data_IF_810081394375
#
_entry.id   IF_810081394375
#
_cell.length_a   1.000
_cell.length_b   1.000
_cell.length_c   1.000
_cell.angle_alpha   90.00
_cell.angle_beta   90.00
_cell.angle_gamma   90.00
#
_symmetry.space_group_name_H-M   'P 1'
#
loop_
_entity.id
_entity.type
_entity.pdbx_description
1 polymer ?
#
# COMPACT_ATOMS: atom_id res chain seq x y z
N UNK A 1 -51.18 38.19 21.68
CA UNK A 1 -51.32 38.76 20.59
C UNK A 1 -50.61 37.67 19.41
N UNK A 2 -51.43 36.86 19.38
CA UNK A 2 -51.26 35.32 18.33
C UNK A 2 -51.05 35.80 17.09
N UNK A 3 -50.00 35.21 16.27
CA UNK A 3 -50.04 34.76 14.86
C UNK A 3 -50.42 33.31 14.62
N UNK A 4 -51.67 33.26 14.10
CA UNK A 4 -51.79 31.93 13.31
C UNK A 4 -51.55 32.60 11.81
N UNK A 5 -50.43 30.81 11.19
CA UNK A 5 -50.97 30.97 9.20
C UNK A 5 -52.14 30.31 8.89
N UNK A 6 -53.03 30.62 8.68
CA UNK A 6 -54.01 29.65 7.23
C UNK A 6 -53.06 29.27 5.74
N UNK A 7 -53.08 28.05 5.87
CA UNK A 7 -52.83 27.27 4.72
C UNK A 7 -54.52 26.25 4.82
N UNK A 8 -55.08 26.81 3.77
CA UNK A 8 -56.39 26.00 3.39
C UNK A 8 -56.03 24.68 2.38
N UNK A 9 -56.06 23.67 2.60
CA UNK A 9 -55.85 22.89 1.81
C UNK A 9 -56.95 22.49 0.95
N UNK A 10 -57.15 21.99 -0.58
CA UNK A 10 -57.70 22.35 -1.42
C UNK A 10 -57.54 20.82 -2.05
N UNK A 11 -58.31 19.90 -1.59
CA UNK A 11 -58.51 18.63 -2.03
C UNK A 11 -59.10 18.47 -3.17
N UNK A 12 -58.46 18.63 -4.15
CA UNK A 12 -58.78 17.64 -5.99
C UNK A 12 -58.72 16.73 -5.69
N UNK A 13 -59.64 15.72 -5.80
CA UNK A 13 -60.28 14.51 -6.50
C UNK A 13 -59.41 14.49 -8.01
N UNK A 14 -58.88 13.75 -8.20
CA UNK A 14 -57.81 13.19 -9.52
C UNK A 14 -58.49 11.69 -9.93
N UNK A 15 -58.98 11.49 -11.13
CA UNK A 15 -59.61 10.59 -11.50
C UNK A 15 -58.80 9.61 -12.20
N UNK A 16 -59.24 8.38 -11.97
CA UNK A 16 -57.83 7.40 -12.57
C UNK A 16 -57.77 7.06 -13.84
N UNK A 17 -57.10 7.81 -14.35
CA UNK A 17 -55.55 7.91 -15.60
C UNK A 17 -56.08 6.43 -16.11
N UNK A 18 -56.81 6.06 -17.33
CA UNK A 18 -57.19 4.86 -18.06
C UNK A 18 -55.49 4.48 -18.83
N UNK A 19 -54.83 3.69 -18.40
CA UNK A 19 -53.84 3.41 -19.15
C UNK A 19 -54.05 2.80 -20.38
N UNK A 20 -53.81 3.12 -21.21
CA UNK A 20 -53.75 2.91 -23.27
C UNK A 20 -52.61 1.93 -23.14
N UNK A 21 -52.79 0.60 -23.13
CA UNK A 21 -51.69 -0.16 -23.53
C UNK A 21 -50.88 -0.01 -24.89
N UNK A 22 -50.01 -0.06 -24.77
CA UNK A 22 -49.20 -0.03 -26.12
C UNK A 22 -49.43 -1.12 -26.89
N UNK A 23 -49.76 -1.52 -28.00
CA UNK A 23 -50.45 -3.18 -28.82
C UNK A 23 -48.52 -3.53 -28.85
N UNK A 24 -48.29 -4.92 -28.45
CA UNK A 24 -46.90 -5.66 -28.30
C UNK A 24 -46.45 -6.28 -29.94
N UNK A 25 -45.12 -5.58 -29.86
CA UNK A 25 -44.94 -5.81 -31.44
C UNK A 25 -44.95 -7.27 -31.79
N UNK A 26 -45.77 -7.74 -32.98
CA UNK A 26 -46.27 -9.04 -33.32
C UNK A 26 -44.30 -10.00 -33.55
N UNK A 27 -44.00 -10.87 -33.19
CA UNK A 27 -43.08 -11.83 -32.75
C UNK A 27 -43.32 -12.28 -34.12
N UNK A 28 -42.08 -11.86 -35.26
CA UNK A 28 -41.83 -12.63 -36.56
C UNK A 28 -41.55 -13.92 -36.20
N UNK A 29 -41.80 -15.00 -36.83
CA UNK A 29 -42.01 -16.33 -36.92
C UNK A 29 -40.39 -16.61 -36.76
N UNK A 30 -39.87 -17.27 -35.64
CA UNK A 30 -38.34 -17.86 -35.68
C UNK A 30 -37.87 -18.79 -36.71
N UNK A 31 -37.17 -19.10 -37.63
CA UNK A 31 -36.46 -19.72 -38.90
C UNK A 31 -36.61 -20.91 -38.12
N UNK A 32 -36.65 -22.35 -38.42
CA UNK A 32 -36.54 -23.49 -37.71
C UNK A 32 -34.99 -23.69 -37.25
N UNK A 33 -34.66 -23.95 -36.12
CA UNK A 33 -32.97 -24.31 -36.63
C UNK A 33 -33.26 -25.99 -36.81
N UNK A 34 -32.11 -26.13 -38.20
CA UNK A 34 -31.94 -27.39 -38.84
C UNK A 34 -31.65 -28.64 -37.60
N UNK A 35 -32.25 -29.11 -37.37
CA UNK A 35 -32.09 -30.29 -36.15
C UNK A 35 -30.61 -31.07 -36.86
N UNK A 36 -29.43 -31.27 -36.41
CA UNK A 36 -28.17 -31.48 -36.72
C UNK A 36 -28.48 -33.38 -36.26
N UNK A 37 -28.19 -33.87 -37.25
CA UNK A 37 -28.26 -35.33 -37.37
C UNK A 37 -27.95 -36.05 -36.16
N UNK A 38 -28.74 -37.00 -35.57
CA UNK A 38 -27.58 -37.81 -34.70
C UNK A 38 -25.87 -38.38 -34.81
N UNK A 39 -26.05 -38.60 -36.36
CA UNK A 39 -24.58 -39.27 -36.91
C UNK A 39 -23.68 -37.89 -36.69
N UNK A 40 -24.30 -36.53 -36.96
CA UNK A 40 -23.16 -34.84 -36.83
C UNK A 40 -23.29 -35.02 -35.34
N UNK A 41 -23.75 -35.26 -34.66
CA UNK A 41 -23.40 -35.31 -33.27
C UNK A 41 -22.36 -36.26 -32.56
N UNK A 42 -22.56 -37.15 -33.06
CA UNK A 42 -21.44 -38.56 -32.48
C UNK A 42 -20.14 -38.21 -33.10
N UNK A 43 -20.20 -38.02 -34.44
CA UNK A 43 -18.98 -37.13 -35.31
C UNK A 43 -18.56 -36.25 -34.39
N UNK A 44 -19.24 -35.47 -33.91
CA UNK A 44 -18.58 -33.94 -33.30
C UNK A 44 -18.21 -34.42 -32.16
N UNK A 45 -18.32 -35.37 -30.80
CA UNK A 45 -18.30 -35.82 -29.77
C UNK A 45 -16.59 -36.44 -30.04
N UNK A 46 -16.61 -37.68 -30.86
CA UNK A 46 -15.63 -38.32 -31.17
C UNK A 46 -14.16 -37.53 -31.64
N UNK A 47 -14.32 -36.60 -32.41
CA UNK A 47 -13.77 -35.38 -32.98
C UNK A 47 -12.94 -34.80 -31.77
N UNK A 48 -14.17 -34.36 -31.02
CA UNK A 48 -13.63 -33.43 -29.45
C UNK A 48 -13.10 -33.88 -28.51
N UNK A 49 -13.58 -36.10 -28.45
CA UNK A 49 -12.66 -36.82 -27.26
C UNK A 49 -11.36 -37.02 -27.84
N UNK A 50 -10.88 -37.35 -29.37
CA UNK A 50 -9.67 -37.27 -29.15
C UNK A 50 -8.77 -35.79 -30.21
N UNK A 51 -9.71 -35.25 -30.51
CA UNK A 51 -8.52 -33.86 -30.81
C UNK A 51 -8.15 -33.07 -29.37
N UNK A 52 -8.81 -33.23 -28.42
CA UNK A 52 -8.73 -32.11 -26.96
C UNK A 52 -7.29 -32.65 -26.31
N UNK A 53 -7.10 -34.31 -26.52
CA UNK A 53 -5.87 -34.97 -25.81
C UNK A 53 -4.73 -34.63 -26.61
N UNK A 54 -4.64 -35.03 -27.75
CA UNK A 54 -3.91 -34.63 -29.38
C UNK A 54 -3.07 -33.63 -29.27
N UNK A 55 -3.74 -32.34 -29.09
CA UNK A 55 -3.58 -31.19 -29.18
C UNK A 55 -3.03 -30.78 -27.39
N UNK A 56 -3.63 -31.15 -26.69
CA UNK A 56 -2.85 -31.01 -25.41
C UNK A 56 -1.59 -31.51 -25.48
N UNK A 57 -1.44 -32.96 -25.69
CA UNK A 57 -0.10 -33.76 -25.51
C UNK A 57 0.81 -33.01 -26.39
N UNK A 58 0.68 -32.60 -28.06
CA UNK A 58 1.46 -32.03 -28.48
C UNK A 58 2.04 -30.42 -27.74
N UNK A 59 1.00 -29.55 -27.55
CA UNK A 59 1.32 -28.52 -26.73
C UNK A 59 2.27 -28.31 -25.55
N UNK A 60 2.24 -29.92 -24.95
CA UNK A 60 3.33 -30.64 -23.36
C UNK A 60 4.56 -30.40 -23.88
N UNK A 61 4.33 -31.20 -25.32
CA UNK A 61 5.39 -31.97 -26.05
C UNK A 61 6.47 -30.50 -26.32
N UNK A 62 5.81 -29.89 -27.10
CA UNK A 62 6.27 -28.36 -27.89
C UNK A 62 6.77 -27.46 -26.87
N UNK A 63 6.01 -27.27 -25.82
CA UNK A 63 6.63 -26.36 -24.38
C UNK A 63 7.82 -27.50 -23.75
N UNK A 64 7.84 -28.50 -24.07
CA UNK A 64 8.99 -28.99 -22.96
C UNK A 64 10.21 -28.78 -24.06
N UNK A 65 10.14 -29.28 -25.38
CA UNK A 65 11.22 -29.05 -26.20
C UNK A 65 11.39 -27.49 -26.51
N UNK A 66 10.48 -26.70 -26.11
CA UNK A 66 10.81 -25.08 -26.34
C UNK A 66 11.66 -24.61 -24.88
N UNK A 67 11.68 -25.18 -23.74
CA UNK A 67 12.32 -25.14 -22.54
C UNK A 67 13.39 -25.49 -22.36
N UNK A 68 13.71 -26.54 -23.90
CA UNK A 68 15.32 -27.29 -23.52
C UNK A 68 15.83 -27.03 -24.78
N UNK A 69 15.43 -25.50 -25.67
CA UNK A 69 15.54 -25.33 -26.84
C UNK A 69 16.39 -24.36 -26.56
N UNK A 70 15.40 -23.46 -25.69
CA UNK A 70 15.42 -21.39 -25.72
C UNK A 70 16.67 -21.56 -24.45
N UNK A 71 17.47 -21.98 -24.48
CA UNK A 71 19.02 -21.48 -23.68
C UNK A 71 18.86 -21.48 -22.43
N UNK A 72 19.33 -22.04 -21.44
CA UNK A 72 19.56 -21.65 -20.10
C UNK A 72 20.68 -20.77 -20.32
N UNK A 73 20.75 -19.23 -19.84
CA UNK A 73 21.87 -18.70 -19.88
C UNK A 73 23.05 -19.56 -19.93
N UNK A 74 24.08 -20.17 -20.21
CA UNK A 74 25.12 -20.40 -20.14
C UNK A 74 26.10 -20.21 -18.71
N UNK A 75 25.90 -20.64 -17.82
CA UNK A 75 26.69 -20.03 -16.31
C UNK A 75 27.98 -20.22 -17.00
N UNK A 76 28.76 -18.61 -16.92
CA UNK A 76 29.91 -18.74 -17.03
C UNK A 76 31.00 -19.57 -16.80
N UNK A 77 32.15 -20.21 -17.08
CA UNK A 77 32.57 -21.68 -16.48
C UNK A 77 33.28 -20.63 -15.53
N UNK A 78 32.59 -21.83 -13.66
CA UNK A 78 33.19 -21.33 -12.99
C UNK A 78 34.75 -22.45 -12.97
N UNK A 79 35.27 -21.40 -12.65
CA UNK A 79 36.90 -22.23 -12.63
C UNK A 79 36.65 -23.16 -11.28
N UNK A 80 37.23 -24.38 -12.15
CA UNK A 80 37.32 -25.51 -10.87
C UNK A 80 38.35 -25.26 -9.92
N UNK A 81 37.79 -24.54 -8.78
CA UNK A 81 38.43 -24.20 -7.20
C UNK A 81 38.73 -26.49 -7.19
N UNK A 82 40.03 -26.56 -7.43
CA UNK A 82 40.52 -27.77 -6.85
C UNK A 82 40.43 -28.19 -5.81
N UNK A 83 40.07 -28.68 -4.97
CA UNK A 83 40.09 -29.30 -3.32
C UNK A 83 40.28 -28.16 -2.72
N UNK A 84 39.38 -27.47 -2.19
CA UNK A 84 39.34 -27.22 -1.01
C UNK A 84 39.15 -28.34 0.41
N UNK A 85 39.81 -28.59 0.66
CA UNK A 85 39.99 -29.71 2.04
C UNK A 85 39.05 -29.30 3.06
N UNK A 86 38.89 -30.02 3.88
CA UNK A 86 38.07 -29.97 5.16
C UNK A 86 37.81 -28.44 5.97
N UNK A 87 36.65 -27.76 6.28
CA UNK A 87 36.40 -26.75 7.78
C UNK A 87 37.71 -26.21 8.15
N UNK A 88 38.50 -27.24 8.28
CA UNK A 88 39.95 -26.62 9.55
C UNK A 88 40.76 -26.24 8.31
N UNK A 89 40.93 -26.25 7.35
CA UNK A 89 41.58 -25.59 6.32
C UNK A 89 40.82 -23.82 6.23
N UNK A 90 40.13 -23.57 6.41
CA UNK A 90 39.42 -22.20 6.52
C UNK A 90 39.70 -21.73 8.03
N UNK A 91 39.06 -21.92 8.71
CA UNK A 91 39.56 -21.69 10.42
C UNK A 91 41.50 -21.03 10.41
N UNK A 92 41.77 -22.25 10.22
CA UNK A 92 43.58 -21.48 10.14
C UNK A 92 44.09 -20.37 8.87
N UNK A 93 43.27 -20.74 7.63
CA UNK A 93 43.33 -19.52 6.90
C UNK A 93 42.82 -17.67 7.48
N UNK A 94 42.05 -17.77 8.17
CA UNK A 94 41.13 -16.76 9.21
C UNK A 94 42.06 -16.43 10.02
N UNK A 95 42.92 -17.47 10.84
CA UNK A 95 44.12 -16.93 11.92
C UNK A 95 44.98 -16.16 11.16
N UNK A 96 45.21 -16.85 10.30
CA UNK A 96 46.63 -16.81 9.12
C UNK A 96 46.78 -15.04 9.15
N UNK A 97 45.24 -14.90 8.55
CA UNK A 97 44.75 -13.40 8.04
C UNK A 97 44.85 -12.29 8.87
N UNK A 98 43.63 -12.53 10.15
CA UNK A 98 43.93 -11.54 11.74
C UNK A 98 45.24 -11.72 12.12
N UNK A 99 46.31 -12.75 12.31
CA UNK A 99 47.92 -12.63 12.43
C UNK A 99 48.45 -11.63 12.00
N UNK A 100 48.35 -11.59 10.21
CA UNK A 100 48.98 -10.41 9.13
C UNK A 100 48.39 -9.00 9.24
N UNK A 101 47.23 -9.19 10.02
CA UNK A 101 46.50 -7.60 9.84
C UNK A 101 47.11 -6.85 11.33
N UNK A 102 47.66 -7.70 12.66
CA UNK A 102 48.16 -7.22 13.57
C UNK A 102 49.55 -7.07 13.50
N UNK A 103 50.25 -7.52 12.68
CA UNK A 103 51.49 -7.65 12.57
C UNK A 103 51.68 -6.56 11.45
N UNK A 104 52.17 -4.93 11.91
CA UNK A 104 52.17 -3.88 10.72
C UNK A 104 53.52 -4.19 10.09
N UNK A 105 53.34 -4.55 8.58
CA UNK A 105 53.98 -4.82 7.55
C UNK A 105 54.48 -3.29 7.09
N UNK A 106 55.47 -3.31 7.83
CA UNK A 106 56.73 -2.03 7.59
C UNK A 106 56.71 -2.64 5.62
N UNK A 107 56.28 -2.06 4.64
CA UNK A 107 56.84 -2.47 3.08
C UNK A 107 57.69 -1.23 2.96
N UNK A 108 59.06 -1.63 3.61
CA UNK A 108 60.10 -1.24 3.19
C UNK A 108 61.11 -1.41 2.53
N UNK A 109 60.92 -1.51 0.34
CA UNK A 109 61.92 -1.62 -0.05
C UNK A 109 61.05 -1.61 -1.35
N UNK A 110 60.33 -0.51 -2.15
CA UNK A 110 59.79 0.18 -2.98
C UNK A 110 60.78 2.14 -3.34
N UNK A 111 60.98 2.46 -3.54
CA UNK A 111 61.65 3.81 -3.33
C UNK A 111 60.78 4.42 -4.23
N UNK A 112 59.45 4.98 -3.59
CA UNK A 112 58.72 6.54 -4.31
C UNK A 112 58.12 6.89 -2.75
N UNK A 113 58.92 8.11 -2.39
CA UNK A 113 58.46 8.94 -1.56
C UNK A 113 57.76 9.89 -2.46
N UNK A 114 56.37 9.53 -2.20
CA UNK A 114 55.12 10.30 -2.30
C UNK A 114 54.96 10.18 -0.89
N UNK A 115 55.19 11.46 -0.44
CA UNK A 115 54.41 11.82 0.96
C UNK A 115 52.92 12.22 0.74
N UNK A 116 52.53 10.99 1.41
CA UNK A 116 50.95 10.64 1.63
C UNK A 116 50.60 11.69 2.76
N UNK A 117 49.91 12.33 2.68
CA UNK A 117 49.28 13.15 3.97
C UNK A 117 48.29 12.13 4.10
N UNK A 118 48.09 12.00 5.93
CA UNK A 118 47.29 11.18 6.34
C UNK A 118 45.62 11.57 6.04
N UNK A 119 45.33 10.43 4.80
CA UNK A 119 43.64 10.79 4.23
C UNK A 119 43.45 10.82 5.79
N UNK A 120 42.46 11.66 6.23
CA UNK A 120 41.51 11.34 7.58
C UNK A 120 40.52 10.95 6.70
N UNK A 121 40.19 9.80 7.13
CA UNK A 121 39.33 9.22 7.14
C UNK A 121 38.08 10.09 7.60
N UNK A 122 36.98 10.38 6.51
CA UNK A 122 36.01 11.28 6.98
C UNK A 122 35.04 10.33 8.02
N UNK A 123 35.47 10.17 9.09
CA UNK A 123 33.90 9.36 10.16
C UNK A 123 33.08 9.90 10.02
N UNK A 124 31.79 9.09 8.84
CA UNK A 124 30.62 9.78 9.06
C UNK A 124 29.85 10.28 10.17
N UNK A 125 28.99 11.42 10.75
CA UNK A 125 29.31 12.13 11.48
C UNK A 125 27.77 11.07 11.82
N UNK A 126 28.00 10.05 13.00
CA UNK A 126 26.89 9.26 13.71
C UNK A 126 25.64 10.24 14.01
N UNK A 127 25.06 10.08 12.79
CA UNK A 127 23.69 10.51 13.12
C UNK A 127 22.60 10.16 14.30
N UNK A 128 22.18 11.31 14.99
CA UNK A 128 21.20 10.97 16.45
C UNK A 128 19.75 10.04 15.61
N UNK A 129 19.85 8.96 16.03
CA UNK A 129 17.77 7.90 15.92
C UNK A 129 17.54 8.52 16.82
N UNK A 130 16.28 9.12 16.26
CA UNK A 130 15.02 9.66 16.71
C UNK A 130 13.57 8.72 17.10
N UNK A 131 13.25 8.63 17.87
CA UNK A 131 11.98 8.25 18.75
C UNK A 131 10.60 8.50 19.15
N UNK A 132 9.61 8.77 18.99
CA UNK A 132 8.47 8.77 19.43
C UNK A 132 7.88 8.17 20.61
N UNK A 133 7.84 8.29 21.71
CA UNK A 133 7.56 7.56 22.96
C UNK A 133 6.28 7.13 22.77
N UNK A 134 6.11 5.40 23.31
CA UNK A 134 4.81 4.91 22.78
C UNK A 134 3.69 5.41 23.73
N UNK A 135 3.81 6.29 24.84
CA UNK A 135 2.63 6.78 25.30
C UNK A 135 2.28 8.69 25.14
N UNK A 136 3.17 8.77 24.01
CA UNK A 136 2.99 9.96 23.39
C UNK A 136 1.43 10.21 22.62
N UNK A 137 0.73 10.99 22.94
CA UNK A 137 -0.60 11.02 22.64
C UNK A 137 -0.18 11.62 21.08
N UNK A 138 0.26 12.89 21.00
CA UNK A 138 0.62 13.95 20.06
C UNK A 138 2.59 13.34 19.84
N UNK A 139 2.25 13.33 18.12
CA UNK A 139 3.89 13.30 17.36
C UNK A 139 4.45 14.75 17.52
N UNK A 140 5.88 15.03 17.72
CA UNK A 140 6.79 16.29 17.00
C UNK A 140 6.00 16.98 16.38
N UNK A 141 6.27 18.51 16.59
CA UNK A 141 5.52 19.28 15.40
C UNK A 141 6.31 19.45 14.35
N UNK A 142 5.66 18.75 13.10
CA UNK A 142 6.44 19.04 12.36
C UNK A 142 7.81 20.66 11.85
N UNK A 143 8.80 20.27 11.33
CA UNK A 143 9.16 21.90 11.00
C UNK A 143 8.83 22.50 9.02
N UNK A 144 7.93 23.55 9.63
CA UNK A 144 7.71 23.90 8.00
C UNK A 144 8.85 24.51 7.15
N UNK A 145 9.60 24.61 7.52
CA UNK A 145 10.74 24.49 6.26
C UNK A 145 11.18 23.19 5.94
N UNK A 146 10.85 22.43 6.60
CA UNK A 146 11.01 21.03 6.08
C UNK A 146 10.05 20.38 4.48
N UNK A 147 8.59 20.85 4.48
CA UNK A 147 7.73 20.76 3.48
C UNK A 147 8.73 21.49 2.23
N UNK A 148 8.17 20.92 1.30
CA UNK A 148 8.60 21.67 -0.22
C UNK A 148 7.27 21.21 -1.03
N UNK A 149 7.56 21.63 -2.46
CA UNK A 149 6.43 21.25 -3.43
C UNK A 149 7.59 21.83 -4.41
N UNK A 150 7.75 20.97 -5.76
CA UNK A 150 8.18 20.74 -7.18
C UNK A 150 7.10 20.59 -8.35
N UNK A 151 7.42 20.76 -9.43
CA UNK A 151 6.71 20.16 -10.46
C UNK A 151 7.06 19.33 -11.58
N UNK A 152 8.80 19.23 -11.28
CA UNK A 152 9.03 18.06 -12.12
C UNK A 152 10.25 16.84 -11.52
N UNK A 153 9.94 15.70 -11.93
CA UNK A 153 10.79 14.68 -11.30
C UNK A 153 12.19 15.02 -11.03
N UNK A 154 13.25 15.78 -12.31
CA UNK A 154 14.16 16.47 -11.99
C UNK A 154 14.38 17.43 -11.07
N UNK A 155 13.17 18.04 -10.31
CA UNK A 155 13.45 18.78 -9.72
C UNK A 155 13.73 18.07 -8.21
N UNK A 156 13.01 16.97 -8.13
CA UNK A 156 13.15 16.20 -7.08
C UNK A 156 14.73 15.28 -6.60
N UNK A 157 15.59 15.05 -7.81
CA UNK A 157 16.42 14.60 -7.58
C UNK A 157 17.51 15.21 -6.53
N UNK A 158 17.79 16.52 -6.31
CA UNK A 158 18.43 17.19 -5.04
C UNK A 158 17.84 16.60 -3.47
N UNK A 159 16.67 16.59 -3.70
CA UNK A 159 15.93 16.17 -2.07
C UNK A 159 16.10 14.82 -2.39
N UNK A 160 16.01 13.84 -3.59
CA UNK A 160 16.37 12.42 -3.02
C UNK A 160 17.87 12.49 -3.07
N UNK A 161 18.78 12.78 -3.00
CA UNK A 161 19.87 13.01 -2.83
C UNK A 161 20.30 13.48 -1.57
N UNK A 162 19.72 14.55 -1.17
CA UNK A 162 19.74 14.61 0.46
C UNK A 162 18.75 13.50 1.67
N UNK A 163 18.17 12.92 0.66
CA UNK A 163 17.40 12.09 1.89
C UNK A 163 17.71 10.73 1.43
N UNK A 164 19.41 10.69 0.86
CA UNK A 164 19.68 9.33 0.53
C UNK A 164 20.54 8.44 2.12
N UNK A 165 20.27 9.40 3.04
CA UNK A 165 20.57 8.76 4.48
C UNK A 165 19.77 8.06 5.01
N UNK A 166 18.31 8.21 4.79
CA UNK A 166 17.31 7.48 5.42
C UNK A 166 16.71 7.02 4.31
N UNK A 167 16.55 6.80 2.92
CA UNK A 167 16.79 5.92 2.25
C UNK A 167 17.40 4.25 2.12
N UNK A 168 18.67 4.65 2.97
CA UNK A 168 19.27 3.30 3.08
C UNK A 168 20.06 2.62 1.88
N UNK A 169 20.13 3.77 0.79
CA UNK A 169 20.23 3.05 -0.82
C UNK A 169 19.00 2.40 -1.31
N UNK A 170 18.20 2.32 -0.49
CA UNK A 170 16.69 1.88 -1.28
C UNK A 170 16.16 2.59 -2.42
N UNK A 171 15.35 1.90 -3.69
CA UNK A 171 14.91 3.41 -4.15
C UNK A 171 13.79 3.56 -3.32
N UNK A 172 13.17 4.64 -4.06
CA UNK A 172 11.75 5.15 -4.19
C UNK A 172 10.47 4.29 -5.27
N UNK A 173 9.79 4.24 -5.28
CA UNK A 173 8.59 3.69 -6.66
C UNK A 173 8.90 5.41 -6.75
N UNK A 174 8.62 5.96 -6.50
CA UNK A 174 8.62 7.54 -7.25
C UNK A 174 10.17 7.48 -8.12
N UNK A 175 10.98 7.11 -8.13
CA UNK A 175 12.08 6.81 -8.52
C UNK A 175 12.26 6.31 -9.64
N UNK A 176 11.49 4.99 -9.43
CA UNK A 176 11.57 3.86 -10.83
C UNK A 176 10.35 4.78 -11.64
N UNK A 177 9.55 5.55 -11.27
CA UNK A 177 8.40 5.19 -12.22
C UNK A 177 8.01 7.04 -12.57
N UNK A 178 7.66 6.97 -13.81
CA UNK A 178 8.01 8.22 -14.71
C UNK A 178 6.65 8.48 -15.01
N UNK A 179 5.73 8.12 -14.56
CA UNK A 179 4.10 8.44 -15.09
C UNK A 179 3.54 9.46 -14.22
N UNK A 180 3.92 10.23 -13.76
CA UNK A 180 3.43 11.46 -13.22
C UNK A 180 2.42 12.54 -13.84
N UNK A 181 1.36 12.77 -13.32
CA UNK A 181 0.56 13.54 -13.92
C UNK A 181 0.90 15.03 -13.84
N UNK A 182 0.78 15.64 -15.25
CA UNK A 182 1.28 16.71 -15.12
C UNK A 182 0.62 18.29 -14.82
N UNK A 183 -0.90 17.70 -14.48
CA UNK A 183 -1.24 19.05 -13.82
C UNK A 183 -1.10 18.80 -12.49
N UNK A 184 -0.58 17.96 -11.57
CA UNK A 184 -0.32 18.18 -10.09
C UNK A 184 1.36 18.16 -9.70
N UNK A 185 1.50 18.67 -8.48
CA UNK A 185 2.39 18.95 -7.85
C UNK A 185 3.03 17.52 -7.09
N UNK A 186 4.09 17.80 -7.23
CA UNK A 186 5.06 16.61 -6.35
C UNK A 186 5.21 17.46 -5.15
N UNK A 187 4.80 17.08 -3.75
CA UNK A 187 5.03 17.69 -2.64
C UNK A 187 5.93 16.65 -1.91
N UNK A 188 6.70 17.51 -0.73
CA UNK A 188 7.54 16.08 -0.04
C UNK A 188 7.96 16.95 1.09
N UNK A 189 8.29 16.02 2.02
CA UNK A 189 8.65 16.16 3.75
C UNK A 189 9.90 15.63 3.87
N UNK A 190 10.71 16.52 3.99
CA UNK A 190 12.36 16.08 4.84
C UNK A 190 12.65 16.46 5.60
N UNK A 191 12.95 15.40 6.85
CA UNK A 191 13.97 15.65 8.05
C UNK A 191 14.62 14.47 8.43
N UNK A 192 15.55 14.82 9.27
CA UNK A 192 16.18 13.73 9.77
C UNK A 192 16.19 12.42 10.28
N UNK A 193 14.12 12.29 10.64
CA UNK A 193 13.48 11.36 10.74
C UNK A 193 12.55 10.25 10.35
N UNK A 194 11.85 11.19 8.84
CA UNK A 194 11.23 10.75 7.48
C UNK A 194 11.52 11.74 6.54
N UNK A 195 11.20 10.69 5.55
CA UNK A 195 11.03 11.29 4.03
C UNK A 195 9.93 11.02 3.51
N UNK A 196 8.93 11.97 3.09
CA UNK A 196 7.75 11.67 2.47
C UNK A 196 7.77 12.38 0.93
N UNK A 197 7.33 11.68 0.25
CA UNK A 197 6.76 12.35 -0.87
C UNK A 197 5.14 11.55 -1.68
N UNK A 198 4.91 12.79 -1.56
CA UNK A 198 3.37 13.07 -2.71
C UNK A 198 3.20 13.18 -4.14
N UNK A 199 2.88 12.74 -5.36
CA UNK A 199 1.92 12.72 -6.29
C UNK A 199 1.03 12.30 -6.92
N UNK A 200 0.74 12.54 -8.22
CA UNK A 200 -0.60 11.58 -8.69
C UNK A 200 -0.21 11.28 -10.44
N UNK A 201 -0.71 10.45 -10.76
CA UNK A 201 -0.24 9.49 -12.05
C UNK A 201 -2.02 9.16 -12.35
N UNK A 202 -1.93 9.02 -13.53
CA UNK A 202 -3.38 8.33 -14.30
C UNK A 202 -2.92 7.38 -15.02
N UNK A 203 -4.42 6.03 -14.27
CA UNK A 203 -4.01 4.72 -14.79
C UNK A 203 -5.91 4.44 -14.85
N UNK A 204 -6.15 4.38 -16.44
CA UNK A 204 -7.05 3.27 -16.39
C UNK A 204 -8.57 4.82 -16.37
N UNK A 205 -7.76 5.83 -16.99
CA UNK A 205 -8.67 6.89 -16.64
C UNK A 205 -8.96 7.57 -15.05
N UNK A 206 -8.30 7.08 -13.94
CA UNK A 206 -8.66 7.22 -12.89
C UNK A 206 -7.27 8.03 -12.38
N UNK A 207 -7.39 8.86 -11.19
CA UNK A 207 -6.27 9.71 -10.52
C UNK A 207 -5.98 9.16 -9.47
N UNK A 208 -4.96 8.47 -9.73
CA UNK A 208 -3.75 7.67 -8.45
C UNK A 208 -3.09 8.94 -7.64
N UNK A 209 -3.52 9.59 -6.38
CA UNK A 209 -2.34 9.78 -5.46
C UNK A 209 -2.03 8.70 -4.81
N UNK A 210 -0.22 8.91 -5.15
CA UNK A 210 0.39 8.02 -3.77
C UNK A 210 0.81 9.17 -2.83
N UNK A 211 1.15 9.04 -1.87
CA UNK A 211 2.13 9.36 -0.58
C UNK A 211 3.45 8.22 -0.33
N UNK A 212 4.21 8.11 -0.79
CA UNK A 212 5.35 6.82 -0.41
C UNK A 212 6.17 7.87 0.35
N UNK A 213 6.71 6.91 1.44
CA UNK A 213 6.96 7.49 2.76
C UNK A 213 8.16 6.71 3.35
N UNK A 214 9.68 6.89 3.68
CA UNK A 214 10.19 5.99 4.46
C UNK A 214 10.56 6.81 5.97
N UNK A 215 10.68 6.18 7.15
CA UNK A 215 10.62 6.05 8.28
C UNK A 215 11.98 5.75 9.20
N UNK A 216 12.36 6.56 9.86
CA UNK A 216 13.79 5.69 10.98
C UNK A 216 13.48 4.63 11.83
N UNK A 217 12.13 5.45 12.27
CA UNK A 217 11.85 4.12 13.26
C UNK A 217 10.45 4.35 13.17
N UNK A 218 10.40 2.79 13.36
CA UNK A 218 8.10 1.72 13.74
C UNK A 218 7.11 2.86 14.61
N UNK A 219 7.76 4.06 15.74
CA UNK A 219 7.48 4.67 16.46
C UNK A 219 6.17 5.85 15.71
N UNK A 220 7.13 6.08 14.04
CA UNK A 220 6.47 7.18 13.36
C UNK A 220 5.57 6.55 12.91
N UNK A 221 4.67 5.53 12.27
CA UNK A 221 3.46 4.66 11.96
C UNK A 221 2.66 4.66 12.78
N UNK A 222 1.51 5.24 13.23
CA UNK A 222 0.66 5.34 13.81
C UNK A 222 -0.60 5.34 13.46
N UNK A 223 -1.63 4.52 14.21
CA UNK A 223 -3.29 4.87 13.85
C UNK A 223 -3.60 6.33 15.39
N UNK A 224 -4.63 6.77 14.80
CA UNK A 224 -5.09 8.34 16.10
C UNK A 224 -6.78 7.35 15.75
N UNK A 225 -7.42 7.30 16.85
CA UNK A 225 -9.00 6.97 16.70
C UNK A 225 -9.46 8.57 17.25
N UNK A 226 -10.51 8.94 16.99
CA UNK A 226 -11.62 10.21 17.37
C UNK A 226 -11.37 9.88 18.88
N UNK A 227 -10.62 11.16 19.33
CA UNK A 227 -10.68 11.72 20.91
C UNK A 227 -9.49 11.00 21.71
N UNK A 228 -8.56 10.08 20.74
CA UNK A 228 -7.58 9.20 21.09
C UNK A 228 -7.69 7.69 21.77
N UNK A 229 -9.61 7.35 21.37
CA UNK A 229 -9.86 6.58 22.59
C UNK A 229 -10.80 5.53 21.54
N UNK A 230 -10.99 4.52 21.86
CA UNK A 230 -11.72 3.40 21.37
C UNK A 230 -12.77 3.73 21.93
N UNK A 231 -14.20 3.87 20.63
CA UNK A 231 -15.38 3.66 21.03
C UNK A 231 -15.76 4.86 21.07
N UNK A 232 -14.96 6.15 20.67
CA UNK A 232 -15.80 7.49 20.79
C UNK A 232 -16.62 7.43 19.69
N UNK A 233 -18.21 8.35 20.11
CA UNK A 233 -18.72 8.96 19.54
C UNK A 233 -18.94 9.73 18.22
N UNK A 234 -17.58 10.68 18.31
CA UNK A 234 -17.19 11.91 17.74
C UNK A 234 -16.59 11.21 16.34
N UNK A 235 -16.62 12.09 15.50
CA UNK A 235 -16.05 11.90 14.23
C UNK A 235 -15.57 13.71 13.69
N UNK A 236 -14.41 13.09 12.70
CA UNK A 236 -13.67 14.49 12.61
C UNK A 236 -13.61 14.03 11.17
N UNK A 237 -12.69 15.18 10.77
CA UNK A 237 -12.27 14.86 8.78
C UNK A 237 -10.99 14.80 8.87
N UNK A 238 -10.45 13.80 7.98
CA UNK A 238 -8.63 13.45 7.94
C UNK A 238 -7.59 14.94 8.13
N UNK A 239 -8.33 15.78 7.56
CA UNK A 239 -7.56 16.62 7.82
C UNK A 239 -7.75 17.74 9.15
N UNK A 240 -8.63 17.39 9.96
CA UNK A 240 -8.44 18.00 11.66
C UNK A 240 -8.00 16.93 12.60
N UNK A 241 -7.95 15.29 12.13
CA UNK A 241 -7.19 14.69 12.90
C UNK A 241 -6.10 14.46 12.52
N UNK A 242 -5.68 14.60 11.19
CA UNK A 242 -3.87 15.19 11.58
C UNK A 242 -3.20 16.05 11.72
N UNK A 243 -4.24 17.36 12.30
CA UNK A 243 -3.76 18.31 12.42
C UNK A 243 -3.18 18.08 13.86
N UNK A 244 -4.82 17.29 14.93
CA UNK A 244 -4.41 17.23 15.83
C UNK A 244 -3.13 16.08 16.73
N UNK A 245 -2.58 15.43 15.95
CA UNK A 245 -1.67 14.40 15.89
C UNK A 245 -0.38 15.07 15.63
N UNK A 246 -0.21 16.13 14.98
CA UNK A 246 1.10 16.84 13.92
C UNK A 246 1.57 16.06 12.97
N UNK A 247 0.50 15.34 12.06
CA UNK A 247 0.86 14.03 11.28
C UNK A 247 1.56 14.68 9.81
N UNK A 248 2.73 14.11 9.34
CA UNK A 248 2.96 14.76 8.18
C UNK A 248 2.61 14.19 7.05
N UNK A 249 2.07 12.96 7.35
CA UNK A 249 1.51 12.40 6.17
C UNK A 249 0.18 11.57 6.77
N UNK A 250 -1.06 11.87 6.64
CA UNK A 250 -2.29 10.69 6.92
C UNK A 250 -3.35 10.70 5.77
N UNK A 251 -3.49 9.16 6.30
CA UNK A 251 -4.32 9.04 5.47
C UNK A 251 -6.06 8.27 6.40
N UNK A 252 -7.40 8.60 6.17
CA UNK A 252 -8.50 7.42 6.52
C UNK A 252 -7.94 6.41 7.00
N UNK A 253 -8.32 5.63 7.91
CA UNK A 253 -8.08 3.99 8.07
C UNK A 253 -9.04 3.51 7.63
N UNK A 254 -9.60 2.44 9.10
CA UNK A 254 -10.46 1.56 8.41
C UNK A 254 -11.78 2.64 8.71
N UNK A 255 -12.89 1.15 8.84
CA UNK A 255 -14.65 1.93 8.89
C UNK A 255 -15.22 1.19 10.27
N UNK A 256 -13.97 0.79 11.39
CA UNK A 256 -14.16 0.06 12.83
C UNK A 256 -15.64 0.31 13.63
N UNK A 257 -15.42 1.92 13.50
CA UNK A 257 -16.87 2.59 14.15
C UNK A 257 -18.21 2.26 13.62
N UNK A 258 -18.45 1.85 12.07
CA UNK A 258 -19.72 1.65 11.77
C UNK A 258 -20.28 0.34 11.20
N UNK A 259 -18.96 -0.66 11.17
CA UNK A 259 -19.31 -2.03 10.97
C UNK A 259 -18.59 -2.85 12.15
N UNK A 260 -19.59 -3.70 12.49
CA UNK A 260 -19.02 -4.70 13.60
C UNK A 260 -18.64 -5.95 12.53
N UNK A 261 -17.09 -5.72 11.86
CA UNK A 261 -16.53 -6.84 11.78
C UNK A 261 -14.61 -6.86 11.81
N UNK A 262 -14.48 -7.87 11.51
CA UNK A 262 -12.84 -8.11 11.76
C UNK A 262 -12.78 -7.78 13.30
N UNK A 263 -10.93 -8.03 13.73
CA UNK A 263 -10.33 -8.04 14.83
C UNK A 263 -9.90 -6.32 15.11
N UNK A 264 -10.19 -5.55 15.73
CA UNK A 264 -10.00 -4.00 16.36
C UNK A 264 -9.15 -4.38 17.12
N UNK A 265 -7.73 -4.05 16.85
CA UNK A 265 -6.75 -3.60 18.06
C UNK A 265 -5.91 -2.56 17.91
N UNK A 266 -6.10 -1.83 18.94
CA UNK A 266 -5.69 -0.73 19.67
C UNK A 266 -4.42 -0.36 20.89
N UNK A 267 -3.27 -0.16 20.78
CA UNK A 267 -2.11 -0.13 21.65
C UNK A 267 -1.88 -1.24 22.08
N UNK A 268 -1.80 -2.37 21.45
CA UNK A 268 -1.51 -3.55 22.04
C UNK A 268 -2.80 -4.59 22.39
N UNK A 269 -3.78 -3.58 22.61
CA UNK A 269 -5.55 -4.94 23.06
C UNK A 269 -6.19 -5.00 22.10
N UNK A 270 -6.68 -5.96 22.23
CA UNK A 270 -7.88 -6.51 21.37
C UNK A 270 -9.08 -5.61 22.12
N UNK A 271 -9.96 -4.87 21.26
CA UNK A 271 -10.84 -4.02 21.83
C UNK A 271 -11.70 -4.41 20.98
N UNK A 272 -12.28 -5.43 19.75
CA UNK A 272 -13.36 -6.18 19.46
C UNK A 272 -13.02 -6.95 18.31
N UNK A 273 -13.66 -8.18 18.43
CA UNK A 273 -13.50 -9.47 17.24
C UNK A 273 -15.02 -9.91 17.17
N UNK A 274 -15.60 -9.09 15.71
CA UNK A 274 -16.77 -9.72 15.22
C UNK A 274 -16.45 -10.00 13.88
N UNK A 275 -17.16 -10.42 13.32
CA UNK A 275 -17.83 -10.68 11.92
C UNK A 275 -16.26 -11.66 11.19
N UNK A 276 -15.98 -12.45 11.29
CA UNK A 276 -14.60 -13.46 11.34
C UNK A 276 -14.46 -13.10 9.73
N UNK A 277 -15.27 -13.03 8.86
CA UNK A 277 -15.23 -13.34 7.41
C UNK A 277 -14.63 -11.68 7.02
N UNK A 278 -13.84 -10.83 7.59
CA UNK A 278 -13.36 -9.73 7.34
C UNK A 278 -11.67 -10.26 7.23
N UNK A 279 -11.07 -10.01 6.44
CA UNK A 279 -8.91 -9.88 6.48
C UNK A 279 -8.56 -8.90 7.37
N UNK A 280 -8.13 -9.23 7.87
CA UNK A 280 -7.67 -7.94 9.11
C UNK A 280 -6.11 -8.07 8.70
N UNK A 281 -5.54 -6.77 8.66
CA UNK A 281 -4.05 -5.73 8.60
C UNK A 281 -4.14 -5.83 10.29
N UNK A 282 -2.74 -6.18 10.80
CA UNK A 282 -1.93 -6.10 11.37
C UNK A 282 -0.47 -5.19 11.57
N UNK A 283 -0.74 -4.64 12.56
CA UNK A 283 0.99 -3.48 11.92
C UNK A 283 1.57 -3.77 13.82
N UNK A 284 2.79 -4.28 13.24
CA UNK A 284 3.46 -4.91 14.64
C UNK A 284 4.66 -3.88 15.52
N UNK A 285 4.83 -3.89 16.37
CA UNK A 285 5.64 -2.58 17.07
C UNK A 285 7.20 -2.23 15.97
N UNK A 286 7.53 -3.33 15.18
CA UNK A 286 8.55 -3.04 13.96
C UNK A 286 7.97 -2.27 12.62
N UNK A 287 6.84 -2.19 12.68
CA UNK A 287 5.82 -1.25 11.60
C UNK A 287 6.01 -2.08 10.53
N UNK A 288 6.09 -3.53 10.82
CA UNK A 288 5.71 -4.86 10.01
C UNK A 288 3.82 -5.06 10.02
N UNK A 289 3.88 -5.27 8.67
CA UNK A 289 2.30 -5.94 8.41
C UNK A 289 2.25 -7.28 8.31
N UNK A 290 1.27 -7.93 8.97
CA UNK A 290 0.96 -8.87 9.04
C UNK A 290 -0.42 -9.16 8.85
N UNK A 291 -1.54 -10.40 8.39
CA UNK A 291 -2.39 -10.66 7.69
C UNK A 291 -2.88 -11.84 8.18
N UNK A 292 -4.47 -11.72 8.72
CA UNK A 292 -5.10 -13.24 8.82
C UNK A 292 -6.34 -12.96 7.72
N UNK A 293 -6.59 -14.69 7.04
CA UNK A 293 -7.87 -14.28 5.83
C UNK A 293 -8.89 -14.54 7.00
N UNK A 294 -10.06 -14.04 6.01
CA UNK A 294 -11.76 -14.02 6.34
C UNK A 294 -11.72 -15.95 6.60
N UNK A 295 -12.73 -15.83 7.27
CA UNK A 295 -13.70 -16.81 7.29
C UNK A 295 -13.07 -17.90 8.67
N UNK A 296 -12.38 -17.80 9.57
CA UNK A 296 -11.82 -17.79 10.51
C UNK A 296 -12.74 -17.54 11.53
N UNK A 297 -13.21 -18.64 12.93
CA UNK A 297 -14.19 -18.03 13.92
C UNK A 297 -12.90 -17.48 14.79
N UNK A 298 -12.62 -16.30 14.92
CA UNK A 298 -11.88 -15.82 16.12
C UNK A 298 -12.36 -14.98 17.46
N UNK A 299 -11.92 -15.90 18.39
CA UNK A 299 -12.14 -14.96 19.94
C UNK A 299 -11.31 -13.79 20.16
N UNK A 300 -12.23 -12.91 21.25
CA UNK A 300 -11.01 -12.14 21.50
C UNK A 300 -9.47 -12.14 22.46
N UNK A 301 -9.81 -13.66 22.77
CA UNK A 301 -9.00 -14.15 23.67
C UNK A 301 -7.70 -14.73 22.13
N UNK A 302 -7.92 -15.39 21.48
CA UNK A 302 -7.33 -16.01 20.18
C UNK A 302 -6.35 -14.70 19.64
N UNK A 303 -7.17 -13.54 19.43
CA UNK A 303 -6.67 -12.30 18.90
C UNK A 303 -5.92 -11.51 20.16
N UNK A 304 -5.94 -11.72 21.00
CA UNK A 304 -5.05 -11.27 22.26
C UNK A 304 -3.60 -11.69 21.83
N UNK A 305 -4.13 -13.67 22.07
CA UNK A 305 -2.67 -14.41 22.29
C UNK A 305 -2.03 -14.18 20.53
N UNK A 306 -2.35 -13.86 19.69
CA UNK A 306 -1.93 -13.29 18.61
C UNK A 306 -0.95 -11.98 18.43
N UNK A 307 -2.08 -10.99 18.95
CA UNK A 307 -1.41 -9.61 19.48
C UNK A 307 -0.07 -9.76 20.60
N UNK A 308 -0.22 -10.82 21.39
CA UNK A 308 1.00 -10.63 22.48
C UNK A 308 2.01 -12.02 21.71
N UNK A 309 2.27 -12.57 21.07
CA UNK A 309 3.02 -13.46 20.08
C UNK A 309 3.93 -12.48 19.18
N UNK A 310 3.00 -11.77 18.63
CA UNK A 310 3.60 -10.76 17.21
C UNK A 310 3.75 -9.55 17.31
N UNK A 311 3.59 -9.02 18.61
CA UNK A 311 4.03 -7.92 19.44
C UNK A 311 3.15 -7.31 18.67
N UNK A 312 1.82 -6.49 18.31
CA UNK A 312 1.06 -6.35 17.45
C UNK A 312 0.35 -5.23 17.88
N UNK A 313 0.65 -3.78 17.85
CA UNK A 313 0.59 -2.25 17.93
C UNK A 313 -1.28 -1.91 17.61
N UNK A 314 -1.72 -2.23 16.35
CA UNK A 314 -2.60 -2.30 16.00
C UNK A 314 -3.25 -2.54 14.84
N UNK A 315 -3.97 -2.67 14.76
CA UNK A 315 -5.24 -3.68 13.47
C UNK A 315 -6.10 -2.53 12.08
N UNK A 316 -6.44 -3.09 11.43
CA UNK A 316 -7.09 -2.29 10.58
C UNK A 316 -7.79 -3.56 9.71
N UNK A 317 -9.31 -3.30 10.08
CA UNK A 317 -10.48 -4.19 9.66
C UNK A 317 -11.71 -4.11 8.77
N UNK A 318 -11.00 -3.40 7.20
CA UNK A 318 -11.43 -3.52 5.94
C UNK A 318 -11.42 -4.35 5.41
N UNK A 319 -10.46 -4.36 4.08
CA UNK A 319 -9.66 -5.06 3.43
C UNK A 319 -10.72 -4.63 2.13
N UNK A 320 -10.21 -5.48 1.04
CA UNK A 320 -9.67 -6.97 1.31
C UNK A 320 -7.75 -6.81 0.97
N UNK A 321 -6.95 -7.88 1.43
CA UNK A 321 -5.82 -8.29 1.25
C UNK A 321 -5.25 -7.73 -0.53
N UNK A 322 -4.29 -6.57 -0.99
CA UNK A 322 -4.63 -6.52 -2.12
C UNK A 322 -3.29 -7.26 -2.85
N UNK A 323 -2.42 -7.23 -2.05
CA UNK A 323 -0.52 -7.67 -2.41
C UNK A 323 -0.39 -8.51 -1.06
N UNK A 324 0.04 -9.85 -1.10
CA UNK A 324 0.64 -10.79 0.06
C UNK A 324 1.92 -10.84 -0.68
N UNK A 325 2.85 -11.03 0.01
CA UNK A 325 4.43 -10.90 0.03
C UNK A 325 4.59 -11.08 -1.73
N UNK A 326 4.68 -10.07 -2.32
CA UNK A 326 4.43 -9.65 -3.45
C UNK A 326 3.76 -10.18 -4.83
N UNK A 327 2.59 -10.74 -4.73
CA UNK A 327 2.42 -11.75 -5.06
C UNK A 327 0.81 -11.14 -5.02
N UNK A 328 0.40 -10.54 -6.25
CA UNK A 328 -1.52 -10.01 -6.03
C UNK A 328 -2.78 -11.00 -5.62
N UNK A 329 -3.16 -10.88 -4.52
CA UNK A 329 -4.59 -11.43 -3.89
C UNK A 329 -5.70 -11.16 -5.15
N UNK A 330 -6.45 -12.13 -5.52
CA UNK A 330 -7.37 -12.22 -6.50
C UNK A 330 -8.73 -12.65 -5.22
N UNK A 331 -9.61 -11.60 -5.28
CA UNK A 331 -10.94 -12.04 -4.94
C UNK A 331 -11.98 -11.45 -6.13
N UNK A 332 -12.92 -12.64 -5.72
CA UNK A 332 -14.40 -13.04 -6.41
C UNK A 332 -15.23 -12.67 -5.56
N UNK A 333 -15.20 -12.85 -4.34
CA UNK A 333 -15.89 -12.24 -3.43
C UNK A 333 -15.57 -11.66 -2.12
N UNK A 334 -16.20 -10.67 -1.78
CA UNK A 334 -15.58 -10.27 -0.33
C UNK A 334 -16.80 -10.11 0.55
N UNK A 335 -16.50 -10.27 2.39
CA UNK A 335 -18.05 -9.91 2.49
C UNK A 335 -17.95 -8.68 3.11
N UNK A 336 -16.99 -7.61 2.93
CA UNK A 336 -16.93 -6.60 3.38
C UNK A 336 -17.02 -5.24 2.23
N UNK A 337 -18.08 -4.23 1.89
CA UNK A 337 -17.64 -3.54 0.81
C UNK A 337 -18.11 -4.22 -0.62
N UNK A 338 -18.25 -3.77 -1.49
CA UNK A 338 -18.15 -3.88 -2.66
C UNK A 338 -17.12 -4.02 -3.64
N UNK A 339 -16.74 -5.19 -4.18
CA UNK A 339 -15.71 -5.22 -5.00
C UNK A 339 -15.48 -4.89 -6.43
N UNK A 340 -16.63 -5.41 -7.18
CA UNK A 340 -17.01 -5.47 -8.51
C UNK A 340 -17.48 -4.56 -9.20
N UNK A 341 -17.74 -3.37 -8.45
CA UNK A 341 -18.26 -1.77 -8.74
C UNK A 341 -17.25 -1.13 -8.58
N UNK A 342 -17.16 0.21 -9.46
CA UNK A 342 -16.18 1.21 -9.32
C UNK A 342 -16.67 1.93 -8.03
N UNK A 343 -15.68 2.00 -7.45
CA UNK A 343 -15.64 2.90 -6.30
C UNK A 343 -13.83 3.79 -5.76
N UNK A 344 -14.10 5.06 -5.55
CA UNK A 344 -12.93 5.89 -5.12
C UNK A 344 -12.49 4.86 -4.16
N UNK A 345 -11.19 4.18 -4.14
CA UNK A 345 -10.28 3.35 -3.32
C UNK A 345 -9.32 4.13 -2.60
N UNK A 346 -9.02 3.72 -1.19
CA UNK A 346 -7.75 4.00 -0.66
C UNK A 346 -7.08 2.18 -0.40
N UNK A 347 -5.80 2.37 -0.04
CA UNK A 347 -5.14 1.68 0.62
C UNK A 347 -3.75 1.75 1.54
N UNK A 348 -3.16 1.22 2.31
CA UNK A 348 -2.18 1.00 2.61
C UNK A 348 -0.90 -0.17 2.06
N UNK A 349 0.46 0.50 1.56
CA UNK A 349 1.25 -0.21 1.40
C UNK A 349 2.13 -0.79 1.92
N UNK A 350 3.19 -1.94 2.31
CA UNK A 350 4.69 -1.75 2.75
C UNK A 350 5.02 -2.44 1.52
N UNK A 351 6.92 -1.48 1.53
CA UNK A 351 7.46 -1.99 0.40
C UNK A 351 8.76 -2.48 0.85
N UNK A 352 9.29 -2.33 2.03
CA UNK A 352 9.86 -3.06 3.13
C UNK A 352 9.95 -2.12 3.99
N UNK A 353 10.99 -2.88 5.13
CA UNK A 353 11.10 -2.64 6.19
C UNK A 353 11.05 -0.95 6.41
N UNK A 354 10.06 -0.56 7.14
CA UNK A 354 9.68 1.12 7.36
C UNK A 354 9.69 2.11 6.21
N UNK A 355 9.36 1.32 4.84
CA UNK A 355 8.82 1.82 3.55
C UNK A 355 7.50 1.25 3.54
N UNK A 356 6.74 2.84 3.35
CA UNK A 356 5.27 2.63 2.94
C UNK A 356 4.74 3.64 2.41
N UNK A 357 3.46 3.71 1.33
CA UNK A 357 2.83 3.74 0.51
C UNK A 357 1.54 3.76 0.97
N UNK A 358 1.03 4.86 1.31
CA UNK A 358 -0.59 5.23 0.56
C UNK A 358 -0.65 5.41 -0.44
N UNK A 359 -1.70 5.03 -0.65
CA UNK A 359 -2.56 5.30 -2.21
C UNK A 359 -4.11 5.45 -2.31
N UNK A 360 -4.58 6.53 -2.85
CA UNK A 360 -6.08 7.04 -3.26
C UNK A 360 -6.23 6.61 -4.79
N UNK A 361 -7.22 6.05 -5.17
CA UNK A 361 -7.82 6.53 -6.67
C UNK A 361 -9.32 6.72 -6.64
N UNK A 362 -9.84 8.02 -7.31
CA UNK A 362 -10.35 8.83 -7.36
C UNK A 362 -10.56 9.76 -8.61
N UNK A 363 -11.68 10.12 -8.84
CA UNK A 363 -12.25 11.28 -10.19
C UNK A 363 -11.61 12.55 -9.98
N UNK A 364 -10.75 12.92 -11.22
CA UNK A 364 -10.44 14.57 -11.22
C UNK A 364 -10.43 14.70 -12.47
N UNK A 365 -10.72 15.83 -12.45
CA UNK A 365 -10.68 16.84 -13.91
C UNK A 365 -11.74 16.16 -15.23
N UNK A 366 -10.90 16.07 -16.22
CA UNK A 366 -11.47 15.30 -17.42
C UNK A 366 -11.44 13.44 -17.10
N UNK A 367 -10.53 13.09 -15.81
CA UNK A 367 -10.64 11.63 -15.94
C UNK A 367 -11.68 10.80 -15.17
N UNK A 368 -12.93 10.56 -15.54
CA UNK A 368 -13.97 9.94 -14.90
C UNK A 368 -13.89 8.93 -14.32
N UNK A 369 -13.18 7.79 -14.49
CA UNK A 369 -13.40 6.58 -13.93
C UNK A 369 -12.75 6.55 -12.85
N UNK A 370 -12.94 5.20 -12.22
CA UNK A 370 -12.98 4.29 -10.97
C UNK A 370 -12.72 3.21 -10.98
N UNK A 371 -11.86 2.49 -10.35
CA UNK A 371 -11.33 1.45 -10.22
C UNK A 371 -12.15 0.17 -9.40
N UNK A 372 -12.63 -0.94 -10.01
CA UNK A 372 -13.14 -2.27 -8.98
C UNK A 372 -11.87 -2.35 -8.06
N UNK A 373 -11.93 -3.15 -7.00
CA UNK A 373 -11.08 -3.89 -6.43
C UNK A 373 -9.84 -4.41 -7.68
N UNK A 374 -10.02 -5.21 -8.08
CA UNK A 374 -9.23 -6.21 -9.22
C UNK A 374 -8.51 -5.14 -10.18
N UNK A 375 -9.18 -4.26 -10.50
CA UNK A 375 -8.07 -3.07 -11.06
C UNK A 375 -7.11 -2.22 -10.32
N UNK A 376 -7.71 -2.13 -8.77
CA UNK A 376 -7.51 -0.87 -8.20
C UNK A 376 -5.68 -1.90 -7.53
N UNK A 377 -6.33 -3.63 -7.33
CA UNK A 377 -5.33 -4.27 -6.84
C UNK A 377 -3.93 -4.49 -7.58
N UNK A 378 -4.15 -4.55 -8.86
CA UNK A 378 -3.25 -4.62 -10.03
C UNK A 378 -2.52 -3.07 -10.67
N UNK A 379 -2.71 -2.06 -10.11
CA UNK A 379 -2.35 -1.09 -10.22
C UNK A 379 -1.42 -0.98 -8.60
N UNK A 380 -1.81 -1.63 -7.55
CA UNK A 380 -1.31 -1.37 -6.36
C UNK A 380 0.11 -2.15 -6.80
N UNK A 381 0.16 -3.67 -6.96
CA UNK A 381 0.96 -4.62 -7.85
C UNK A 381 1.84 -4.13 -8.39
N UNK A 382 1.87 -3.27 -9.47
CA UNK A 382 2.48 -2.73 -10.44
C UNK A 382 3.59 -1.58 -9.71
N UNK A 383 3.20 -1.18 -8.05
CA UNK A 383 4.20 -0.97 -7.82
C UNK A 383 5.58 -1.30 -6.82
N UNK A 384 5.39 -3.15 -7.27
CA UNK A 384 6.41 -4.00 -6.59
C UNK A 384 6.49 -3.57 -5.29
N UNK A 385 5.11 -3.82 -4.19
CA UNK A 385 5.18 -3.72 -2.69
C UNK A 385 4.48 -5.13 -2.63
N UNK A 386 5.74 -4.79 -0.87
CA UNK A 386 5.34 -6.22 -0.69
C UNK A 386 4.39 -6.81 0.23
N UNK A 387 3.43 -6.15 0.44
CA UNK A 387 2.29 -6.06 1.80
C UNK A 387 1.37 -4.75 0.91
N UNK A 388 -0.33 -5.37 0.68
CA UNK A 388 -0.89 -4.32 0.26
C UNK A 388 -2.35 -4.59 0.96
N UNK A 389 -2.91 -3.54 1.53
CA UNK A 389 -4.43 -3.92 2.18
C UNK A 389 -5.16 -2.70 1.62
N UNK A 390 -6.59 -2.75 1.72
CA UNK A 390 -7.28 -1.97 1.58
C UNK A 390 -8.01 -0.96 3.00
N UNK A 391 -8.26 0.07 2.26
CA UNK A 391 -8.86 1.02 3.64
C UNK A 391 -9.99 1.23 3.24
N UNK A 392 -10.77 1.92 3.88
CA UNK A 392 -12.24 2.52 3.65
C UNK A 392 -11.69 4.00 2.20
N UNK A 393 -13.01 3.91 1.55
CA UNK A 393 -12.95 4.42 0.22
C UNK A 393 -14.23 5.09 0.08
N UNK A 394 -14.62 5.67 -1.10
CA UNK A 394 -15.18 6.50 -1.56
C UNK A 394 -15.13 8.35 -1.05
N UNK A 395 -15.95 8.30 -0.13
CA UNK A 395 -16.10 10.20 0.25
C UNK A 395 -14.72 9.99 1.26
N UNK A 396 -14.46 9.23 1.68
CA UNK A 396 -13.52 9.25 2.88
C UNK A 396 -11.53 8.55 2.32
N UNK A 397 -11.77 8.28 1.01
CA UNK A 397 -10.55 7.52 0.44
C UNK A 397 -9.60 9.47 0.08
N UNK A 398 -9.24 9.52 1.45
CA UNK A 398 -8.08 10.90 1.28
C UNK A 398 -6.67 10.35 1.95
N UNK A 399 -6.01 11.73 1.23
CA UNK A 399 -4.74 11.54 1.67
C UNK A 399 -4.46 13.20 2.02
N UNK A 400 -3.65 13.58 3.30
CA UNK A 400 -2.92 14.86 4.08
C UNK A 400 -2.01 14.63 4.00
N UNK A 401 -1.43 15.91 3.50
CA UNK A 401 0.34 16.51 3.64
C UNK A 401 0.13 17.85 4.32
N UNK A 402 0.99 18.06 5.16
CA UNK A 402 1.42 19.48 5.54
C UNK A 402 -0.23 20.08 6.23
N UNK A 403 -0.97 19.61 6.80
CA UNK A 403 -2.48 19.50 7.22
C UNK A 403 -3.53 19.64 5.59
N UNK A 404 -2.73 19.99 4.87
CA UNK A 404 -3.70 20.48 3.61
C UNK A 404 -4.18 18.49 2.71
N UNK A 405 -5.46 18.68 2.27
CA UNK A 405 -5.85 17.63 1.42
C UNK A 405 -5.37 17.58 0.30
N UNK A 406 -4.59 16.48 -0.34
CA UNK A 406 -3.37 16.48 -1.21
C UNK A 406 -4.12 15.34 -2.64
N UNK A 407 -5.41 14.70 -2.35
CA UNK A 407 -5.76 14.39 -3.42
C UNK A 407 -7.77 14.45 -3.67
N UNK A 408 -8.06 14.08 -4.51
CA UNK A 408 -9.96 15.23 -4.89
C UNK A 408 -10.92 13.77 -4.19
N UNK A 409 -11.50 14.04 -2.82
CA UNK A 409 -11.97 13.03 -2.93
C UNK A 409 -13.63 12.80 -3.27
N UNK A 410 -14.63 11.98 -3.48
CA UNK A 410 -15.71 12.17 -4.17
C UNK A 410 -16.45 13.14 -3.70
N UNK A 411 -17.49 13.56 -4.60
CA UNK A 411 -18.02 14.70 -4.32
C UNK A 411 -17.42 16.18 -3.99
N UNK A 412 -15.62 16.15 -4.17
CA UNK A 412 -14.86 17.06 -3.62
C UNK A 412 -15.17 17.46 -2.03
N UNK A 413 -16.00 16.26 -1.36
CA UNK A 413 -15.64 16.98 -0.28
C UNK A 413 -15.07 15.81 0.96
N UNK A 414 -14.48 15.77 2.16
CA UNK A 414 -14.16 14.51 2.92
C UNK A 414 -15.72 14.22 3.51
N UNK A 415 -15.73 13.38 4.12
CA UNK A 415 -16.85 12.62 5.32
C UNK A 415 -15.98 12.68 6.04
N UNK A 416 -16.51 12.45 7.45
CA UNK A 416 -15.91 12.50 8.65
C UNK A 416 -15.77 11.07 9.23
N UNK A 417 -14.86 10.67 9.24
CA UNK A 417 -14.19 9.33 9.89
C UNK A 417 -14.06 9.29 11.08
N UNK A 418 -13.91 8.23 11.98
CA UNK A 418 -13.74 7.59 13.51
C UNK A 418 -12.02 7.58 14.12
N UNK A 419 -11.27 7.36 12.92
CA UNK A 419 -9.66 7.25 13.05
C UNK A 419 -8.99 7.58 11.23
N UNK A 420 -7.56 7.76 11.78
CA UNK A 420 -6.65 7.86 10.89
C UNK A 420 -5.17 6.69 10.78
N UNK A 421 -4.69 6.63 10.03
CA UNK A 421 -3.29 6.20 10.06
C UNK A 421 -2.50 7.45 9.71
N UNK A 422 -1.19 7.48 10.22
CA UNK A 422 -0.62 8.86 9.72
C UNK A 422 1.11 8.28 10.06
N UNK A 423 2.26 9.04 9.44
CA UNK A 423 3.42 8.82 9.94
C UNK A 423 3.90 10.37 9.87
N UNK A 424 4.48 10.46 11.63
CA UNK A 424 5.12 11.81 12.14
C UNK A 424 6.54 11.79 12.12
N UNK A 425 6.92 13.10 12.27
CA UNK A 425 8.83 13.25 12.47
C UNK A 425 9.03 12.46 14.01
N UNK A 426 9.87 12.33 13.89
CA UNK A 426 10.32 12.11 15.83
C UNK A 426 10.88 13.18 15.99
N UNK A 427 11.83 14.03 15.16
CA UNK A 427 12.78 15.01 15.47
C UNK A 427 12.04 15.81 16.38
N UNK A 428 12.40 16.64 17.42
CA UNK A 428 11.92 17.23 18.98
C UNK A 428 11.76 18.77 17.99
N UNK A 429 10.71 19.22 18.80
CA UNK A 429 10.46 21.04 18.23
C UNK A 429 11.50 21.50 18.74
N UNK A 430 12.57 22.24 17.74
CA UNK A 430 13.62 22.99 17.66
C UNK A 430 15.16 22.35 17.76
N UNK A 431 14.80 20.69 17.19
CA UNK A 431 15.93 20.10 16.94
C UNK A 431 16.64 19.96 15.86
N UNK A 432 16.68 21.07 14.89
CA UNK A 432 17.58 21.15 13.41
C UNK A 432 17.45 22.48 13.11
N UNK A 433 18.69 23.11 13.96
CA UNK A 433 19.73 24.02 13.34
C UNK A 433 21.02 23.71 13.81
N UNK A 434 21.41 22.79 13.23
CA UNK A 434 23.07 22.50 12.40
C UNK A 434 23.11 22.83 11.39
N UNK A 435 23.40 24.43 11.04
CA UNK A 435 24.33 24.87 9.94
C UNK A 435 25.02 24.07 9.16
#
# INVERSE_FOLDING_TARGET
MGYKPKYAASSRKREPDVIRTKPEPEKKPSRPKKAQSKAGRIFQIILTVILVPVCTFASVRLLGWMLETVGRPKAAPVAKIKNMGALDDFDAYVEQAMSQADSGLKVSHLGLTEQTEPTQEETEPVRQHYTIPADALVAPKPNPSCYGQVVSPAEMEPILKNAKWILDGQKTYFQTNQQIYEDSFIRYYLDDSIFAVTWQEVHDDSVYTFSEIKVEDASQFRRHLADGQYGSDTQYLTTEMAETVNAVVASAGDFYRFRNFGAVVYQGEARRVEGTYAETCYIDRNGDMHFTRGGEVLTTQAVQDYVDEHDINFSLAFGPILVDNYELVEHTWYGVGEITEGYARAALCQMDSLHYIVVTANTTGPHQSIPTVAQFAKNIAATGCRMAYCLDGGQTASIVMNNDLVNRPVYGQQRKISDIIYFATAVPEGGTDNG
#
